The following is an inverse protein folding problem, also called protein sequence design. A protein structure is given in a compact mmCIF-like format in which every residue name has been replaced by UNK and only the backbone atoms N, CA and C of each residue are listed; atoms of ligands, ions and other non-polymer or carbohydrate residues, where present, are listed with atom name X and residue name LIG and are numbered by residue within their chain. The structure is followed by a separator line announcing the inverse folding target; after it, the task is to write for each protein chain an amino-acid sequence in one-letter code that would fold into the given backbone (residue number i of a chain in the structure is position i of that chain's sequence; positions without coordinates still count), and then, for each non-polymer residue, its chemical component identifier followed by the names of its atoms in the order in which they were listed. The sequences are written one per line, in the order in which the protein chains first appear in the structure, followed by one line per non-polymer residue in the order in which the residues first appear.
data_IF_786284563839
#
_entry.id   IF_786284563839
#
_cell.length_a   1.000
_cell.length_b   1.000
_cell.length_c   1.000
_cell.angle_alpha   90.00
_cell.angle_beta   90.00
_cell.angle_gamma   90.00
#
_symmetry.space_group_name_H-M   'P 1'
#
loop_
_entity.id
_entity.type
_entity.pdbx_description
1 polymer ?
#
# COMPACT_ATOMS: atom_id res chain seq x y z
N UNK A 1 -10.98 7.14 -7.37
CA UNK A 1 -10.35 7.03 -8.76
C UNK A 1 -8.89 5.96 -8.74
N UNK A 2 -7.99 6.31 -7.83
CA UNK A 2 -6.98 5.57 -7.82
C UNK A 2 -7.05 3.81 -7.60
N UNK A 3 -7.82 3.62 -7.22
CA UNK A 3 -8.18 2.38 -6.77
C UNK A 3 -8.70 1.42 -7.78
N UNK A 4 -9.46 1.70 -8.60
CA UNK A 4 -10.02 1.31 -9.96
C UNK A 4 -9.35 1.82 -10.78
N UNK A 5 -8.11 2.21 -11.02
CA UNK A 5 -6.93 2.31 -12.09
C UNK A 5 -6.13 1.35 -11.59
N UNK A 6 -5.60 0.63 -10.32
CA UNK A 6 -4.65 0.17 -10.03
C UNK A 6 -5.24 -1.63 -10.13
N UNK A 7 -6.81 -1.62 -9.90
CA UNK A 7 -8.08 -2.76 -10.18
C UNK A 7 -7.65 -2.85 -11.66
N UNK A 8 -7.94 -1.93 -12.46
CA UNK A 8 -7.99 -2.53 -13.70
C UNK A 8 -6.76 -2.89 -14.80
N UNK A 9 -5.74 -2.03 -14.01
CA UNK A 9 -3.80 -2.57 -14.72
C UNK A 9 -3.72 -4.17 -14.21
N UNK A 10 -4.59 -4.87 -13.14
CA UNK A 10 -3.98 -5.54 -12.63
C UNK A 10 -5.21 -6.97 -13.01
N UNK A 11 -6.48 -6.76 -13.77
CA UNK A 11 -7.62 -7.77 -14.32
C UNK A 11 -7.30 -7.80 -15.96
N UNK A 12 -6.23 -6.92 -16.34
CA UNK A 12 -6.11 -7.07 -18.33
C UNK A 12 -5.49 -7.98 -18.75
N UNK A 13 -6.30 -9.18 -19.35
CA UNK A 13 -5.81 -10.56 -19.88
C UNK A 13 -4.70 -10.46 -20.86
N UNK A 14 -3.42 -10.91 -20.38
CA UNK A 14 -2.56 -11.15 -21.21
C UNK A 14 -2.55 -11.92 -22.31
N UNK A 15 -3.52 -11.13 -23.77
CA UNK A 15 -3.71 -12.21 -24.61
C UNK A 15 -2.73 -11.21 -25.67
N UNK A 16 -1.09 -11.55 -26.21
CA UNK A 16 -1.03 -10.96 -27.47
C UNK A 16 0.61 -11.93 -27.76
N UNK A 17 0.57 -12.55 -29.21
CA UNK A 17 1.22 -13.72 -29.76
C UNK A 17 2.84 -12.82 -30.10
N UNK A 18 3.53 -13.71 -30.25
CA UNK A 18 5.10 -13.17 -30.89
C UNK A 18 5.42 -11.92 -31.70
N UNK A 19 5.03 -10.92 -31.94
CA UNK A 19 5.03 -9.89 -32.28
C UNK A 19 5.00 -8.83 -31.67
N UNK A 20 3.47 -8.64 -30.44
CA UNK A 20 3.16 -7.59 -29.91
C UNK A 20 3.37 -7.88 -28.24
N UNK A 21 4.19 -8.92 -27.94
CA UNK A 21 4.83 -9.54 -26.15
C UNK A 21 5.08 -7.82 -26.26
N UNK A 22 6.26 -7.45 -26.96
CA UNK A 22 7.05 -6.35 -26.34
C UNK A 22 6.40 -5.07 -25.73
N UNK A 23 5.31 -4.75 -27.01
CA UNK A 23 4.57 -3.75 -26.57
C UNK A 23 3.65 -3.91 -25.70
N UNK A 24 2.72 -5.09 -25.21
CA UNK A 24 2.12 -5.12 -24.25
C UNK A 24 2.78 -5.02 -23.15
N UNK A 25 3.64 -5.76 -23.12
CA UNK A 25 4.70 -5.83 -21.90
C UNK A 25 4.79 -4.18 -21.15
N UNK A 26 5.06 -3.41 -22.24
CA UNK A 26 5.37 -2.00 -22.21
C UNK A 26 4.32 -1.37 -21.28
N UNK A 27 3.02 -1.45 -22.03
CA UNK A 27 2.21 -0.71 -21.62
C UNK A 27 1.33 -1.46 -20.36
N UNK A 28 1.55 -2.73 -19.66
CA UNK A 28 1.04 -3.12 -18.64
C UNK A 28 2.22 -2.50 -18.04
N UNK A 29 3.45 -2.18 -17.92
CA UNK A 29 4.72 -2.02 -16.95
C UNK A 29 4.36 -0.15 -16.83
N UNK A 30 4.05 0.67 -17.90
CA UNK A 30 3.83 2.26 -18.37
C UNK A 30 2.69 2.36 -17.21
N UNK A 31 1.29 1.77 -16.99
CA UNK A 31 -0.18 1.29 -16.63
C UNK A 31 0.50 1.07 -15.07
N UNK A 32 1.02 0.83 -15.31
CA UNK A 32 1.47 -0.07 -13.47
C UNK A 32 2.55 0.95 -12.58
N UNK A 33 3.36 1.86 -13.44
CA UNK A 33 4.65 2.61 -13.14
C UNK A 33 3.63 4.15 -13.29
N UNK A 34 2.60 4.33 -13.50
CA UNK A 34 1.53 5.58 -13.05
C UNK A 34 0.98 5.39 -12.15
N UNK A 35 0.29 3.99 -11.94
CA UNK A 35 -0.58 3.45 -10.73
C UNK A 35 0.68 4.19 -9.32
N UNK A 36 1.73 3.34 -9.12
CA UNK A 36 3.21 3.93 -8.69
C UNK A 36 3.10 5.22 -8.53
N UNK A 37 3.21 6.07 -9.48
CA UNK A 37 3.82 7.24 -8.97
C UNK A 37 2.38 8.32 -8.60
N UNK A 38 1.31 7.49 -8.63
CA UNK A 38 -0.18 8.34 -8.08
C UNK A 38 -0.06 7.99 -6.50
N UNK A 39 0.66 6.68 -6.10
CA UNK A 39 0.58 6.28 -4.41
C UNK A 39 2.04 6.61 -3.83
N UNK A 40 3.13 7.33 -4.84
CA UNK A 40 4.22 7.67 -4.12
C UNK A 40 4.18 9.08 -3.43
N UNK A 41 3.23 9.62 -3.49
CA UNK A 41 3.05 10.46 -2.19
C UNK A 41 3.15 10.17 -0.95
N UNK A 42 2.28 8.99 -0.66
CA UNK A 42 1.63 8.36 0.38
C UNK A 42 2.79 7.62 1.20
N UNK A 43 3.41 6.58 -0.14
CA UNK A 43 3.54 5.61 0.26
C UNK A 43 5.15 6.39 1.08
N UNK A 44 5.56 7.79 0.42
CA UNK A 44 6.86 7.84 0.99
C UNK A 44 6.60 8.54 2.01
N UNK A 45 5.40 9.11 2.60
CA UNK A 45 4.92 10.01 3.59
C UNK A 45 5.34 8.76 4.53
N UNK A 46 4.64 7.36 4.20
CA UNK A 46 4.68 6.14 5.52
C UNK A 46 6.63 5.78 5.56
N UNK A 47 7.00 5.88 4.60
CA UNK A 47 8.46 5.65 4.79
C UNK A 47 9.28 6.67 5.48
N UNK A 48 9.21 7.60 5.51
CA UNK A 48 9.80 9.22 6.35
C UNK A 48 9.21 8.74 7.64
N UNK A 49 7.65 8.23 7.70
CA UNK A 49 7.36 8.31 9.43
C UNK A 49 7.93 6.71 9.93
N UNK A 50 8.44 5.87 8.92
CA UNK A 50 9.16 4.83 9.42
C UNK A 50 10.46 5.25 9.73
N UNK A 51 11.11 5.77 9.33
CA UNK A 51 12.51 6.31 9.00
C UNK A 51 12.91 7.42 10.63
N UNK A 52 11.69 8.55 10.98
CA UNK A 52 11.84 8.97 11.91
C UNK A 52 11.65 8.47 13.41
N UNK A 53 10.61 7.26 13.13
CA UNK A 53 10.58 6.14 14.55
C UNK A 53 12.29 5.66 14.65
N UNK A 54 12.95 5.19 13.90
CA UNK A 54 14.47 3.93 13.91
C UNK A 54 15.18 5.63 14.09
N UNK A 55 15.12 6.39 13.76
CA UNK A 55 16.13 7.63 13.95
C UNK A 55 15.84 7.95 15.82
N UNK A 56 15.11 8.20 15.80
CA UNK A 56 14.49 8.19 17.39
C UNK A 56 14.66 7.06 18.41
N UNK A 57 15.16 5.92 17.70
CA UNK A 57 16.05 4.80 18.60
C UNK A 57 14.33 4.07 19.32
N UNK A 58 12.87 4.04 18.55
CA UNK A 58 12.35 3.27 18.61
C UNK A 58 12.15 1.93 18.01
N UNK A 59 11.44 1.24 18.18
CA UNK A 59 11.32 0.03 17.52
C UNK A 59 9.87 0.45 16.21
N UNK A 60 10.23 0.75 15.02
CA UNK A 60 9.32 1.30 14.40
C UNK A 60 7.77 0.91 14.41
N UNK A 61 7.09 0.84 15.08
CA UNK A 61 5.64 0.65 14.59
C UNK A 61 4.60 1.21 13.74
N UNK A 62 4.09 0.80 12.97
CA UNK A 62 2.78 1.49 12.53
C UNK A 62 1.84 2.21 12.75
N UNK A 63 1.15 3.57 13.01
CA UNK A 63 0.11 3.87 13.83
C UNK A 63 -0.61 3.86 12.38
N UNK A 64 -1.89 3.37 12.58
CA UNK A 64 -3.06 3.67 11.72
C UNK A 64 -3.79 5.39 11.81
N UNK A 65 -3.52 5.93 13.22
CA UNK A 65 -4.13 6.97 13.57
C UNK A 65 -3.31 8.36 13.21
N UNK A 66 -2.32 7.92 12.77
CA UNK A 66 -0.79 9.12 12.15
C UNK A 66 -1.31 9.30 11.02
N UNK A 67 -2.46 8.55 10.03
CA UNK A 67 -2.65 8.41 8.56
C UNK A 67 -4.32 8.56 8.16
N UNK A 68 -4.99 9.51 9.18
CA UNK A 68 -6.88 8.94 8.93
C UNK A 68 -7.00 9.32 6.95
N UNK A 69 -5.93 9.86 6.65
CA UNK A 69 -6.70 9.97 5.04
C UNK A 69 -6.20 8.52 4.29
N UNK A 70 -5.45 7.11 4.88
CA UNK A 70 -5.60 5.99 4.60
C UNK A 70 -6.48 5.21 4.64
N UNK A 71 -7.55 5.31 6.24
CA UNK A 71 -8.96 4.78 6.11
C UNK A 71 -8.63 3.69 7.01
N UNK A 72 -7.47 3.51 7.44
CA UNK A 72 -7.09 2.04 7.89
C UNK A 72 -8.29 1.44 8.99
N UNK A 73 -8.82 0.08 9.68
CA UNK A 73 -9.13 -0.22 10.69
C UNK A 73 -8.26 -0.69 11.73
N UNK A 74 -8.52 0.29 12.66
CA UNK A 74 -7.44 0.07 13.99
C UNK A 74 -7.64 -1.36 14.16
N UNK A 75 -8.17 -2.35 13.96
CA UNK A 75 -8.41 -3.60 14.31
C UNK A 75 -7.12 -4.61 12.97
N UNK A 76 -6.90 -3.53 12.80
CA UNK A 76 -6.21 -4.42 11.00
C UNK A 76 -4.89 -4.96 11.68
N UNK A 77 -4.24 -3.59 12.23
CA UNK A 77 -2.78 -3.56 12.87
C UNK A 77 -2.57 -4.11 14.35
N UNK A 78 -3.65 -4.30 14.95
CA UNK A 78 -3.78 -5.02 16.34
C UNK A 78 -2.60 -6.28 16.59
N UNK A 79 -1.84 -5.84 17.48
CA UNK A 79 -1.07 -7.16 17.64
C UNK A 79 -1.91 -7.96 18.77
N UNK A 80 -1.58 -8.98 19.12
CA UNK A 80 -2.47 -10.38 19.52
C UNK A 80 -2.31 -9.81 20.87
N UNK A 81 -1.54 -8.69 21.66
CA UNK A 81 -1.55 -8.25 23.05
C UNK A 81 -2.50 -7.00 23.42
N UNK A 82 -2.33 -6.47 21.96
CA UNK A 82 -3.61 -5.69 22.23
C UNK A 82 -5.00 -5.87 22.33
N UNK A 83 -5.31 -7.15 21.44
CA UNK A 83 -6.67 -7.72 21.21
C UNK A 83 -7.29 -8.23 21.99
N UNK A 84 -6.11 -8.93 23.09
CA UNK A 84 -6.65 -10.11 24.59
C UNK A 84 -6.86 -8.63 25.48
N UNK A 85 -6.42 -8.14 25.37
CA UNK A 85 -7.00 -6.90 26.64
C UNK A 85 -8.32 -6.06 26.38
N UNK A 86 -8.55 -5.98 24.98
CA UNK A 86 -9.83 -5.53 25.15
C UNK A 86 -11.24 -6.60 25.44
N UNK A 87 -10.35 -7.55 25.69
CA UNK A 87 -11.78 -8.99 25.53
C UNK A 87 -11.91 -9.25 27.12
N UNK A 88 -11.11 -8.58 27.89
CA UNK A 88 -10.43 -8.75 29.64
C UNK A 88 -11.76 -7.56 30.09
N UNK A 89 -11.88 -6.48 29.60
CA UNK A 89 -12.42 -5.06 30.11
C UNK A 89 -14.20 -5.54 29.48
N UNK A 90 -14.58 -6.55 29.83
CA UNK A 90 -15.86 -6.58 29.52
C UNK A 90 -16.65 -7.96 30.33
#
# INVERSE_FOLDING_TARGET
MAIALVFFAFTTPLAVSYYGENATIGVLAVLNLIAVMLLAPEAVRVIKYHFAQRAAGHEPEFDPAAFPELEIDPDDWSTPAQTAGTIQNT
#
